data_IF_827380791798
#
_entry.id   IF_827380791798
#
_cell.length_a   1.000
_cell.length_b   1.000
_cell.length_c   1.000
_cell.angle_alpha   90.00
_cell.angle_beta   90.00
_cell.angle_gamma   90.00
#
_symmetry.space_group_name_H-M   'P 1'
#
loop_
_entity.id
_entity.type
_entity.pdbx_description
1 polymer ?
#
# COMPACT_ATOMS: atom_id res chain seq x y z
N UNK A 1 5.19 30.13 11.74
CA UNK A 1 4.19 30.23 11.73
C UNK A 1 2.80 29.22 11.77
N UNK A 2 2.04 28.74 12.66
CA UNK A 2 1.25 27.86 12.53
C UNK A 2 -0.16 28.32 12.46
N UNK A 3 -0.98 28.22 11.10
CA UNK A 3 -2.35 28.75 11.03
C UNK A 3 -3.34 27.31 11.61
N UNK A 4 -4.23 27.41 12.35
CA UNK A 4 -5.14 26.35 12.72
C UNK A 4 -6.94 27.13 11.66
N UNK A 5 -7.09 25.95 11.11
CA UNK A 5 -8.69 25.95 10.89
C UNK A 5 -8.66 27.02 9.35
N UNK A 6 -7.45 27.15 8.73
CA UNK A 6 -7.07 27.37 6.98
C UNK A 6 -7.29 26.76 6.21
N UNK A 7 -8.53 26.25 5.58
CA UNK A 7 -8.46 25.49 4.45
C UNK A 7 -7.82 26.13 3.13
N UNK A 8 -7.25 25.41 2.51
CA UNK A 8 -6.40 26.15 1.40
C UNK A 8 -7.37 25.04 0.55
N UNK A 9 -8.07 26.32 -0.38
CA UNK A 9 -8.78 25.96 -1.17
C UNK A 9 -8.63 25.90 -3.08
N UNK A 10 -7.76 26.53 -3.16
CA UNK A 10 -6.27 26.82 -4.08
C UNK A 10 -5.22 27.35 -4.15
N UNK A 11 -4.58 26.73 -4.86
CA UNK A 11 -2.65 26.70 -5.13
C UNK A 11 -2.99 26.98 -6.94
N UNK A 12 -2.44 28.18 -6.93
CA UNK A 12 -1.66 28.70 -8.15
C UNK A 12 -0.63 29.21 -8.67
N UNK A 13 0.18 29.35 -9.17
CA UNK A 13 1.80 29.03 -9.71
C UNK A 13 1.26 31.14 -10.59
N UNK A 14 1.85 31.81 -10.23
CA UNK A 14 1.73 33.22 -10.44
C UNK A 14 3.42 33.60 -10.76
N UNK A 15 3.97 33.54 -12.21
CA UNK A 15 5.42 33.80 -12.53
C UNK A 15 6.34 32.59 -11.42
N UNK A 16 6.84 33.45 -10.79
CA UNK A 16 7.98 32.05 -9.79
C UNK A 16 7.25 32.28 -8.33
N UNK A 17 6.26 33.12 -8.04
CA UNK A 17 5.12 32.48 -6.73
C UNK A 17 4.64 31.67 -7.00
N UNK A 18 3.86 31.31 -5.89
CA UNK A 18 2.35 30.50 -5.66
C UNK A 18 1.47 31.43 -4.92
N UNK A 19 0.00 31.82 -5.28
CA UNK A 19 -1.29 32.16 -4.96
C UNK A 19 -1.66 30.89 -3.95
N UNK A 20 -2.11 30.99 -2.87
CA UNK A 20 -2.48 30.04 -2.01
C UNK A 20 -3.75 30.77 -1.82
N UNK A 21 -5.25 30.74 -1.52
CA UNK A 21 -6.02 30.77 -1.55
C UNK A 21 -7.18 29.90 -0.65
N UNK A 22 -7.28 30.35 1.05
CA UNK A 22 -7.43 29.56 1.90
C UNK A 22 -9.56 30.42 2.53
N UNK A 23 -9.67 30.33 3.05
CA UNK A 23 -10.98 30.49 3.78
C UNK A 23 -10.81 31.66 4.61
N UNK A 24 -9.49 32.33 5.14
CA UNK A 24 -8.90 33.46 5.88
C UNK A 24 -8.39 34.42 5.09
N UNK A 25 -8.12 34.01 3.94
CA UNK A 25 -7.40 34.47 3.08
C UNK A 25 -6.67 34.72 2.14
N UNK A 26 -5.50 35.19 1.55
CA UNK A 26 -4.44 34.93 0.33
C UNK A 26 -2.82 35.09 1.11
N UNK A 27 -2.59 34.21 0.87
CA UNK A 27 -0.55 34.06 1.01
C UNK A 27 -0.14 33.35 -0.65
N UNK A 28 1.06 33.83 -0.26
CA UNK A 28 1.99 33.67 -1.04
C UNK A 28 3.51 33.28 -0.46
N UNK A 29 3.75 32.19 -1.96
CA UNK A 29 4.91 31.33 -0.85
C UNK A 29 5.79 30.89 -2.65
N UNK A 30 7.26 30.58 -1.89
CA UNK A 30 8.33 30.73 -3.38
C UNK A 30 7.74 29.24 -3.49
N UNK A 31 7.69 27.92 -1.90
CA UNK A 31 7.28 26.99 -2.39
C UNK A 31 6.76 26.46 -1.21
N UNK A 32 5.93 25.08 -1.83
CA UNK A 32 4.92 24.61 -1.45
C UNK A 32 5.03 23.11 -1.31
N UNK A 33 4.89 22.52 0.10
CA UNK A 33 5.03 21.41 0.32
C UNK A 33 3.61 20.59 0.72
N UNK A 34 3.18 19.81 -0.30
CA UNK A 34 2.16 18.85 0.25
C UNK A 34 2.13 17.82 0.91
N UNK A 35 1.92 17.67 2.55
CA UNK A 35 1.97 16.54 3.22
C UNK A 35 0.13 15.90 3.97
N UNK A 36 -0.57 16.44 3.07
CA UNK A 36 -1.92 16.45 3.50
C UNK A 36 -2.31 14.75 3.70
N UNK A 37 -1.61 13.70 3.24
CA UNK A 37 -1.89 12.96 3.45
C UNK A 37 -3.24 12.02 2.34
N UNK A 38 -3.92 10.75 2.51
CA UNK A 38 -4.96 10.51 1.65
C UNK A 38 -6.32 10.71 2.51
N UNK A 39 -6.31 10.52 3.63
CA UNK A 39 -7.61 10.07 4.52
C UNK A 39 -8.68 10.85 4.59
N UNK A 40 -8.14 12.12 3.94
CA UNK A 40 -9.14 13.14 4.17
C UNK A 40 -10.29 12.82 2.93
N UNK A 41 -10.27 12.10 1.74
CA UNK A 41 -10.91 11.44 0.78
C UNK A 41 -11.23 9.95 0.72
N UNK A 42 -11.92 9.53 2.05
CA UNK A 42 -11.95 8.13 1.96
C UNK A 42 -13.26 8.15 0.91
N UNK A 43 -12.75 6.07 0.66
CA UNK A 43 -13.80 5.43 -0.46
C UNK A 43 -15.25 5.13 0.51
N UNK A 44 -16.76 5.85 -0.11
CA UNK A 44 -17.53 5.64 0.91
C UNK A 44 -18.33 4.39 0.15
N UNK A 45 -19.54 3.86 0.86
CA UNK A 45 -19.62 2.72 0.17
C UNK A 45 -20.48 2.93 -1.40
N UNK A 46 -20.95 3.65 -1.39
CA UNK A 46 -21.45 3.65 -3.12
C UNK A 46 -23.18 3.37 -3.11
N UNK A 47 -24.10 3.53 -1.93
CA UNK A 47 -25.53 3.18 -1.48
C UNK A 47 -26.45 4.30 -0.95
N UNK A 48 -27.71 3.84 -1.38
CA UNK A 48 -28.25 4.88 -0.48
C UNK A 48 -28.17 4.50 0.53
N UNK A 49 -28.27 5.69 1.70
CA UNK A 49 -28.19 5.57 3.00
C UNK A 49 -26.81 5.52 3.59
N UNK A 50 -26.04 5.85 2.85
CA UNK A 50 -24.21 5.90 3.24
C UNK A 50 -23.91 7.24 4.04
N UNK A 51 -24.58 8.04 3.84
CA UNK A 51 -24.39 9.86 4.51
C UNK A 51 -25.46 9.58 6.05
N UNK A 52 -26.01 8.34 6.46
CA UNK A 52 -27.07 8.63 7.54
C UNK A 52 -25.86 8.77 8.71
N UNK A 53 -26.56 9.26 10.04
CA UNK A 53 -25.51 9.84 11.28
C UNK A 53 -24.67 8.63 11.83
N UNK A 54 -25.62 7.31 11.42
CA UNK A 54 -24.44 5.98 12.21
C UNK A 54 -24.05 5.40 11.17
N UNK A 55 -23.60 5.95 10.10
CA UNK A 55 -22.68 5.36 8.91
C UNK A 55 -21.45 6.04 9.03
N UNK A 56 -20.54 5.49 9.25
CA UNK A 56 -19.22 6.27 9.55
C UNK A 56 -18.02 5.59 8.84
N UNK A 57 -17.19 6.13 8.40
CA UNK A 57 -16.04 5.87 8.06
C UNK A 57 -14.46 6.02 8.28
N UNK A 58 -14.28 6.58 10.15
CA UNK A 58 -13.39 6.57 10.33
C UNK A 58 -14.17 6.20 11.97
N UNK A 59 -12.78 6.01 12.42
CA UNK A 59 -13.14 5.04 14.24
C UNK A 59 -11.83 5.78 15.15
N UNK A 60 -12.57 6.70 16.21
CA UNK A 60 -11.21 7.13 16.88
C UNK A 60 -11.06 6.76 17.88
N UNK A 61 -12.45 6.10 18.82
CA UNK A 61 -11.82 5.24 20.21
C UNK A 61 -13.16 4.17 19.93
N UNK A 62 -12.59 3.30 19.77
CA UNK A 62 -13.33 2.22 20.01
C UNK A 62 -13.90 1.65 21.70
N UNK A 63 -13.64 2.15 22.34
CA UNK A 63 -14.04 2.14 23.78
C UNK A 63 -15.20 2.98 24.36
N UNK A 64 -15.71 3.93 22.97
CA UNK A 64 -16.73 4.77 23.05
C UNK A 64 -18.26 4.15 23.06
N UNK A 65 -17.89 2.71 22.14
CA UNK A 65 -18.96 2.11 21.78
C UNK A 65 -19.18 0.50 22.72
N UNK A 66 -20.39 0.60 23.47
CA UNK A 66 -20.61 -0.78 24.40
C UNK A 66 -22.36 -1.17 24.07
N UNK A 67 -21.81 -2.11 23.98
CA UNK A 67 -23.56 -3.07 23.64
C UNK A 67 -24.04 -2.73 22.36
N UNK A 68 -23.31 -2.00 21.43
CA UNK A 68 -23.98 -2.17 20.40
C UNK A 68 -23.87 -3.25 19.02
N UNK A 69 -24.65 -3.54 18.10
CA UNK A 69 -24.30 -4.12 17.18
C UNK A 69 -23.84 -3.32 16.17
N UNK A 70 -22.63 -3.74 15.79
CA UNK A 70 -21.81 -2.87 15.11
C UNK A 70 -21.18 -3.67 13.37
N UNK A 71 -21.71 -3.09 12.29
CA UNK A 71 -21.39 -3.45 11.41
C UNK A 71 -20.26 -2.83 10.47
N UNK A 72 -18.34 -3.71 10.39
CA UNK A 72 -17.50 -3.11 9.99
C UNK A 72 -17.46 -3.94 8.17
N UNK A 73 -17.27 -3.22 7.61
CA UNK A 73 -17.26 -2.78 6.40
C UNK A 73 -15.76 -2.87 5.84
N UNK A 74 -15.37 -3.93 5.13
CA UNK A 74 -13.65 -3.75 4.72
C UNK A 74 -13.02 -5.22 5.45
N UNK A 75 -12.37 -5.74 4.44
CA UNK A 75 -10.83 -6.78 4.78
C UNK A 75 -9.98 -6.53 4.97
N UNK A 76 -9.31 -5.46 5.08
CA UNK A 76 -7.67 -4.66 4.68
C UNK A 76 -7.35 -4.12 6.40
N UNK A 77 -6.36 -4.22 6.82
CA UNK A 77 -6.07 -3.94 8.38
C UNK A 77 -6.47 -3.23 9.22
N UNK A 78 -6.94 -2.26 8.48
CA UNK A 78 -7.56 -1.09 9.49
C UNK A 78 -8.95 -1.80 9.54
N UNK A 79 -9.84 -2.02 8.82
CA UNK A 79 -10.83 -2.68 9.32
C UNK A 79 -10.72 -4.41 9.82
N UNK A 80 -9.92 -4.94 10.16
CA UNK A 80 -9.67 -6.03 10.98
C UNK A 80 -9.20 -5.57 12.63
N UNK A 81 -8.13 -4.46 12.47
CA UNK A 81 -8.07 -3.70 13.93
C UNK A 81 -9.23 -3.24 14.16
N UNK A 82 -10.14 -2.50 13.29
CA UNK A 82 -11.60 -2.13 14.25
C UNK A 82 -12.48 -3.45 14.64
N UNK A 83 -11.88 -4.24 13.96
CA UNK A 83 -13.35 -5.25 14.14
C UNK A 83 -13.25 -5.96 15.27
N UNK A 84 -11.57 -6.54 15.48
CA UNK A 84 -11.12 -6.49 16.97
C UNK A 84 -11.49 -5.62 17.83
N UNK A 85 -10.89 -4.37 17.77
CA UNK A 85 -11.05 -3.68 19.17
C UNK A 85 -12.73 -3.77 19.06
N UNK A 86 -13.26 -3.36 18.36
CA UNK A 86 -15.08 -3.02 18.96
C UNK A 86 -15.43 -4.38 19.49
N UNK A 87 -15.15 -5.31 19.08
CA UNK A 87 -15.47 -7.15 19.59
C UNK A 87 -15.12 -7.40 21.27
N UNK A 88 -14.72 -6.74 21.93
CA UNK A 88 -14.56 -6.57 22.96
C UNK A 88 -15.63 -5.96 24.18
N UNK A 89 -16.12 -5.16 23.55
CA UNK A 89 -17.67 -4.64 24.35
C UNK A 89 -18.67 -4.54 23.24
N UNK A 90 -18.75 -4.84 21.88
CA UNK A 90 -19.96 -5.09 21.14
C UNK A 90 -19.96 -6.28 20.60
N UNK A 91 -21.37 -6.43 19.82
CA UNK A 91 -21.65 -7.64 19.18
C UNK A 91 -20.85 -6.96 17.38
N UNK A 92 -20.32 -7.77 16.72
CA UNK A 92 -19.62 -7.43 15.63
C UNK A 92 -19.52 -8.47 14.62
N UNK A 93 -20.01 -7.59 13.22
CA UNK A 93 -20.09 -8.17 12.30
C UNK A 93 -19.11 -7.78 11.17
N UNK A 94 -18.29 -8.06 10.68
CA UNK A 94 -17.38 -7.59 9.14
C UNK A 94 -17.81 -8.32 7.72
N UNK A 95 -17.61 -7.49 6.99
CA UNK A 95 -18.41 -7.67 5.90
C UNK A 95 -16.95 -7.61 4.92
N UNK A 96 -16.69 -8.88 4.14
CA UNK A 96 -15.72 -8.76 2.92
C UNK A 96 -15.94 -9.42 2.18
N UNK A 97 -15.84 -8.24 0.98
CA UNK A 97 -16.41 -8.81 -0.44
C UNK A 97 -15.67 -9.84 -1.16
N UNK A 98 -15.15 -10.46 -0.64
CA UNK A 98 -14.26 -11.96 -1.41
C UNK A 98 -14.71 -13.42 0.05
N UNK A 99 -13.91 -14.13 -0.91
CA UNK A 99 -14.41 -15.36 0.34
C UNK A 99 -12.93 -15.14 1.58
N UNK A 100 -11.89 -14.53 1.13
CA UNK A 100 -10.69 -14.46 1.98
C UNK A 100 -10.10 -12.92 2.51
N UNK A 101 -9.12 -12.82 3.45
CA UNK A 101 -8.66 -11.65 4.12
C UNK A 101 -7.21 -11.66 2.87
N UNK A 102 -7.38 -11.44 1.47
CA UNK A 102 -6.16 -11.87 0.68
C UNK A 102 -5.04 -10.05 1.09
N UNK A 103 -5.59 -9.16 1.64
CA UNK A 103 -4.89 -8.26 1.77
C UNK A 103 -4.32 -7.93 3.23
N UNK A 104 -4.69 -8.71 4.09
CA UNK A 104 -4.32 -8.22 5.69
C UNK A 104 -2.64 -8.79 5.61
N UNK A 105 -1.85 -8.06 6.52
CA UNK A 105 -0.75 -8.48 7.08
C UNK A 105 -0.92 -9.87 8.25
N UNK A 106 -0.19 -10.40 8.29
CA UNK A 106 0.17 -12.02 8.69
C UNK A 106 -0.66 -12.17 10.17
N UNK A 107 -0.25 -10.95 10.87
CA UNK A 107 -0.84 -10.55 12.15
C UNK A 107 -2.25 -10.59 12.48
N UNK A 108 -2.81 -9.33 11.83
CA UNK A 108 -4.22 -9.48 11.39
C UNK A 108 -5.08 -10.38 10.66
N UNK A 109 -4.35 -10.91 9.84
CA UNK A 109 -5.01 -12.14 9.04
C UNK A 109 -5.37 -13.16 10.50
N UNK A 110 -4.01 -13.90 11.39
CA UNK A 110 -4.00 -14.78 12.34
C UNK A 110 -5.12 -14.35 12.89
N UNK A 111 -5.63 -13.24 13.90
CA UNK A 111 -6.48 -12.54 14.30
C UNK A 111 -7.77 -12.69 14.11
N UNK A 112 -7.93 -12.06 13.10
CA UNK A 112 -9.08 -12.09 12.84
C UNK A 112 -10.07 -13.38 12.25
N UNK A 113 -8.99 -14.55 11.91
CA UNK A 113 -9.67 -16.09 11.74
C UNK A 113 -10.02 -16.74 12.79
N UNK A 114 -8.91 -16.23 14.01
CA UNK A 114 -8.62 -16.81 15.42
C UNK A 114 -10.08 -16.51 16.10
N UNK A 115 -10.91 -14.84 15.59
CA UNK A 115 -11.76 -14.12 16.69
C UNK A 115 -13.43 -14.79 16.17
N UNK A 116 -13.40 -15.23 14.56
CA UNK A 116 -14.25 -16.17 13.95
C UNK A 116 -14.17 -17.38 14.31
N UNK A 117 -13.47 -17.61 14.25
CA UNK A 117 -13.52 -19.21 15.16
C UNK A 117 -13.73 -19.43 16.38
N UNK A 118 -13.38 -18.50 17.20
CA UNK A 118 -13.53 -18.30 18.57
C UNK A 118 -15.90 -17.83 18.90
N UNK A 119 -15.92 -17.27 17.92
CA UNK A 119 -17.46 -16.69 17.82
C UNK A 119 -17.53 -15.38 18.10
N UNK A 120 -16.37 -14.23 18.91
CA UNK A 120 -16.03 -13.04 18.79
C UNK A 120 -16.49 -12.37 17.76
N UNK A 121 -16.68 -12.90 16.42
CA UNK A 121 -16.72 -11.55 15.06
C UNK A 121 -17.51 -12.65 14.66
N UNK A 122 -18.33 -12.28 13.94
CA UNK A 122 -19.20 -12.84 12.85
C UNK A 122 -19.04 -12.05 11.79
N UNK A 123 -18.52 -13.19 10.27
CA UNK A 123 -18.00 -12.88 9.25
C UNK A 123 -18.93 -13.45 7.84
N UNK A 124 -19.12 -12.19 7.12
CA UNK A 124 -20.06 -12.61 6.11
C UNK A 124 -18.98 -12.42 4.88
N UNK A 125 -19.09 -13.24 4.09
CA UNK A 125 -18.18 -13.29 2.45
C UNK A 125 -18.94 -13.11 1.57
N UNK A 126 -18.04 -13.07 0.41
CA UNK A 126 -18.91 -12.21 -0.87
C UNK A 126 -20.13 -11.52 -0.77
N UNK A 127 -19.89 -10.59 0.20
CA UNK A 127 -20.99 -9.26 0.94
C UNK A 127 -20.53 -8.37 0.29
N UNK A 128 -21.56 -7.55 -0.44
CA UNK A 128 -21.09 -6.14 -1.08
C UNK A 128 -22.58 -5.31 -0.30
N UNK A 129 -22.06 -4.48 -0.29
CA UNK A 129 -23.33 -3.27 0.64
C UNK A 129 -24.33 -2.88 -0.82
N UNK A 130 -25.66 -2.92 -0.71
CA UNK A 130 -26.68 -2.50 -1.28
C UNK A 130 -27.35 -1.28 -0.99
N UNK A 131 -27.81 -0.79 0.04
CA UNK A 131 -28.65 0.03 0.88
C UNK A 131 -28.95 0.09 2.57
N UNK A 132 -28.84 0.76 2.71
CA UNK A 132 -28.70 1.57 4.12
C UNK A 132 -30.11 2.28 4.65
N UNK A 133 -31.10 1.81 5.61
CA UNK A 133 -31.98 2.64 5.59
C UNK A 133 -32.27 3.07 7.42
N UNK A 134 -32.61 4.04 7.85
CA UNK A 134 -33.07 4.03 9.12
C UNK A 134 -34.42 3.60 9.74
N UNK A 135 -33.81 2.86 10.62
CA UNK A 135 -35.42 2.12 11.25
C UNK A 135 -35.44 2.28 12.77
N UNK A 136 -34.62 3.28 13.47
CA UNK A 136 -34.92 3.76 14.66
C UNK A 136 -36.06 4.69 14.96
N UNK A 137 -36.27 5.32 14.26
CA UNK A 137 -37.22 6.44 14.92
C UNK A 137 -38.47 6.00 14.90
N UNK A 138 -39.36 5.35 14.05
CA UNK A 138 -40.83 5.62 14.14
C UNK A 138 -41.32 3.82 14.41
N UNK A 139 -40.73 2.58 14.82
CA UNK A 139 -41.22 1.89 15.05
C UNK A 139 -41.20 0.75 16.36
N UNK A 140 -40.01 1.49 17.11
CA UNK A 140 -39.35 0.98 18.65
C UNK A 140 -39.07 -0.02 18.40
N UNK A 141 -38.07 -0.20 17.21
CA UNK A 141 -37.16 -0.97 16.61
C UNK A 141 -35.83 -1.10 17.64
N UNK A 142 -35.17 -2.79 18.13
CA UNK A 142 -34.30 -2.87 18.61
C UNK A 142 -32.85 -2.05 18.12
N UNK A 143 -32.81 -1.82 17.28
CA UNK A 143 -31.45 -1.36 16.49
C UNK A 143 -32.39 0.08 15.34
N UNK A 144 -31.27 0.59 15.16
CA UNK A 144 -30.93 1.82 14.30
C UNK A 144 -31.22 1.98 13.11
N UNK A 145 -30.73 1.21 12.37
CA UNK A 145 -30.44 0.64 10.62
C UNK A 145 -30.42 -0.53 10.40
N UNK A 146 -31.09 -0.38 9.27
CA UNK A 146 -31.37 -1.87 8.46
C UNK A 146 -30.38 -1.60 7.38
N UNK A 147 -29.30 -2.48 7.12
CA UNK A 147 -28.16 -2.69 5.92
C UNK A 147 -28.31 -3.84 5.19
N UNK A 148 -29.31 -3.57 4.15
CA UNK A 148 -29.14 -4.71 3.04
C UNK A 148 -27.79 -4.51 2.27
N UNK A 149 -27.39 -6.09 2.12
CA UNK A 149 -26.55 -6.75 1.49
C UNK A 149 -26.35 -7.58 0.68
N UNK A 150 -25.76 -7.42 -0.55
CA UNK A 150 -26.06 -8.90 -1.11
C UNK A 150 -24.86 -9.91 -1.58
N UNK A 151 -25.15 -11.16 -1.39
CA UNK A 151 -23.89 -12.05 -1.17
C UNK A 151 -24.11 -12.86 -2.88
N UNK A 152 -23.69 -13.72 -2.76
CA UNK A 152 -23.81 -14.80 -4.16
C UNK A 152 -24.66 -15.61 -4.14
N UNK A 153 -25.90 -15.86 -2.76
CA UNK A 153 -26.42 -16.70 -2.94
C UNK A 153 -27.71 -15.64 -2.86
N UNK A 154 -28.01 -14.51 -2.10
CA UNK A 154 -28.98 -14.35 -1.81
C UNK A 154 -28.51 -12.68 -0.93
N UNK A 155 -30.04 -11.70 -1.03
CA UNK A 155 -29.66 -10.61 -0.63
C UNK A 155 -30.12 -10.66 1.19
N UNK A 156 -29.76 -10.28 2.11
CA UNK A 156 -29.62 -10.02 3.55
C UNK A 156 -29.69 -9.05 4.17
N UNK A 157 -30.69 -9.25 4.84
CA UNK A 157 -30.81 -7.54 5.61
C UNK A 157 -30.29 -7.82 7.07
N UNK A 158 -29.46 -7.00 7.90
CA UNK A 158 -28.49 -6.84 8.92
C UNK A 158 -28.98 -5.33 10.01
N UNK A 159 -29.91 -6.28 10.72
CA UNK A 159 -30.33 -4.71 11.77
C UNK A 159 -29.38 -4.72 12.80
N UNK A 160 -28.67 -3.32 12.89
CA UNK A 160 -27.55 -2.77 13.31
C UNK A 160 -27.74 -1.46 13.92
N UNK A 161 -26.86 -1.23 15.26
CA UNK A 161 -27.00 0.46 15.49
C UNK A 161 -25.74 1.25 14.71
N UNK A 162 -24.82 0.53 14.36
CA UNK A 162 -23.33 1.53 13.22
C UNK A 162 -22.98 0.54 12.18
N UNK A 163 -22.80 1.62 11.14
CA UNK A 163 -21.83 0.53 9.69
C UNK A 163 -20.38 1.63 9.94
N UNK A 164 -19.27 0.80 10.44
CA UNK A 164 -18.16 1.41 9.79
C UNK A 164 -17.13 1.05 8.81
N UNK A 165 -17.45 2.01 7.77
CA UNK A 165 -16.91 1.54 6.31
C UNK A 165 -14.85 1.81 5.96
N UNK A 166 -14.36 1.13 6.38
CA UNK A 166 -13.43 0.64 6.17
C UNK A 166 -12.47 0.34 4.99
N UNK A 167 -12.77 1.29 3.83
CA UNK A 167 -12.57 0.64 2.52
C UNK A 167 -11.17 1.05 1.86
N UNK A 168 -10.73 1.91 2.81
CA UNK A 168 -9.83 2.62 2.30
C UNK A 168 -10.13 4.19 1.61
N UNK A 169 -9.03 4.68 0.84
CA UNK A 169 -9.22 6.68 0.70
C UNK A 169 -8.56 6.28 -0.69
N UNK A 170 -8.69 7.22 -1.47
CA UNK A 170 -8.36 7.53 -2.53
C UNK A 170 -7.10 9.24 -2.55
N UNK A 171 -6.13 9.35 -3.10
CA UNK A 171 -5.46 10.46 -3.26
C UNK A 171 -6.71 11.56 -3.92
N UNK A 172 -6.93 13.06 -3.29
CA UNK A 172 -7.82 14.03 -3.68
C UNK A 172 -7.63 14.69 -4.77
N UNK A 173 -7.63 13.93 -5.69
CA UNK A 173 -7.51 13.99 -7.47
C UNK A 173 -7.60 15.05 -7.90
N UNK A 174 -9.06 15.54 -7.30
CA UNK A 174 -9.96 17.18 -8.09
C UNK A 174 -8.81 17.96 -7.55
N UNK A 175 -8.57 18.28 -6.30
CA UNK A 175 -8.05 19.42 -5.66
C UNK A 175 -6.44 19.23 -6.27
N UNK A 176 -5.21 18.19 -6.66
CA UNK A 176 -4.24 17.98 -7.38
C UNK A 176 -4.02 19.09 -8.82
N UNK A 177 -5.19 18.40 -9.15
CA UNK A 177 -4.88 18.13 -10.84
C UNK A 177 -5.52 19.97 -10.91
N UNK A 178 -6.08 20.22 -9.40
CA UNK A 178 -6.48 22.03 -9.84
C UNK A 178 -5.29 22.55 -9.64
N UNK A 179 -4.25 22.38 -9.34
CA UNK A 179 -2.23 22.57 -8.55
C UNK A 179 -1.63 22.27 -9.77
N UNK A 180 -2.25 21.41 -11.02
CA UNK A 180 -1.48 21.36 -12.23
C UNK A 180 -0.74 20.18 -12.08
N UNK A 181 -1.09 19.35 -10.84
CA UNK A 181 0.21 18.07 -10.45
C UNK A 181 -0.57 16.81 -11.91
N UNK A 182 0.47 16.56 -12.46
CA UNK A 182 0.15 14.84 -13.10
C UNK A 182 0.18 13.76 -12.39
N UNK A 183 -1.06 12.58 -12.90
CA UNK A 183 -0.61 11.61 -12.69
C UNK A 183 -0.39 10.59 -13.60
N UNK A 184 0.47 9.26 -13.62
CA UNK A 184 1.05 8.71 -14.36
C UNK A 184 -0.12 7.68 -15.07
N UNK A 185 -1.18 7.62 -14.37
CA UNK A 185 -2.66 6.99 -15.06
C UNK A 185 -3.77 7.33 -14.13
N UNK A 186 -4.93 7.13 -15.45
CA UNK A 186 -6.31 7.59 -15.09
C UNK A 186 -7.05 6.55 -13.60
N UNK A 187 -6.01 5.88 -13.17
CA UNK A 187 -6.20 5.01 -11.61
C UNK A 187 -7.07 5.66 -10.94
N UNK A 188 -8.16 5.27 -10.10
CA UNK A 188 -8.27 6.05 -9.07
C UNK A 188 -7.13 6.21 -7.86
N UNK A 189 -6.40 4.94 -7.70
CA UNK A 189 -5.46 4.69 -6.63
C UNK A 189 -4.20 5.66 -7.12
N UNK A 190 -3.78 5.70 -8.55
CA UNK A 190 -2.63 6.24 -8.63
C UNK A 190 -1.96 7.41 -8.02
N UNK A 191 -0.79 7.34 -7.47
CA UNK A 191 -0.36 8.76 -6.79
C UNK A 191 0.92 9.56 -7.66
N UNK A 192 0.53 10.69 -7.44
CA UNK A 192 1.51 11.57 -8.34
C UNK A 192 3.26 11.38 -8.44
N UNK A 193 3.51 10.92 -9.62
CA UNK A 193 4.78 11.12 -9.72
C UNK A 193 5.63 12.27 -9.35
N UNK A 194 6.71 12.13 -8.44
CA UNK A 194 7.54 12.89 -7.79
C UNK A 194 9.32 12.53 -8.58
N UNK A 195 10.20 13.42 -8.34
CA UNK A 195 11.80 13.39 -8.06
C UNK A 195 12.22 12.51 -6.82
N UNK A 196 13.38 12.51 -7.23
CA UNK A 196 14.13 11.66 -5.75
C UNK A 196 14.30 13.21 -4.94
N UNK A 197 14.11 14.30 -5.04
CA UNK A 197 13.82 15.28 -4.00
C UNK A 197 12.13 15.49 -3.67
N UNK A 198 11.30 14.78 -4.07
CA UNK A 198 9.64 14.98 -3.96
C UNK A 198 9.42 15.50 -4.61
N UNK A 199 10.01 16.76 -5.61
CA UNK A 199 9.37 17.55 -6.15
C UNK A 199 8.31 16.92 -7.45
N UNK A 200 7.06 17.71 -7.99
CA UNK A 200 6.20 17.18 -8.64
C UNK A 200 6.62 17.88 -9.79
N UNK A 201 5.75 17.30 -11.15
CA UNK A 201 6.03 17.94 -12.22
C UNK A 201 5.57 19.79 -12.24
N UNK A 202 5.13 20.30 -11.19
CA UNK A 202 5.33 21.63 -11.22
C UNK A 202 6.21 22.13 -10.14
N UNK A 203 7.04 23.17 -10.82
CA UNK A 203 8.10 23.19 -10.31
C UNK A 203 7.96 24.01 -8.84
N UNK A 204 8.65 23.83 -7.61
CA UNK A 204 8.53 24.25 -6.27
C UNK A 204 7.53 23.84 -5.82
N UNK A 205 6.89 23.06 -6.20
CA UNK A 205 5.93 22.25 -5.54
C UNK A 205 5.83 21.11 -5.40
N UNK A 206 6.23 20.53 -4.27
CA UNK A 206 6.28 19.25 -3.33
C UNK A 206 5.37 18.03 -2.73
N UNK A 207 5.30 17.04 -2.59
CA UNK A 207 4.93 16.13 -2.66
C UNK A 207 5.36 14.82 -1.39
N UNK A 208 4.97 14.82 -0.32
CA UNK A 208 5.14 14.01 0.67
C UNK A 208 4.72 12.65 1.81
N UNK A 209 4.73 11.56 1.61
CA UNK A 209 3.75 11.02 2.75
C UNK A 209 2.89 10.13 2.17
N UNK A 210 2.11 9.42 2.28
CA UNK A 210 1.28 8.92 1.51
C UNK A 210 0.26 9.14 0.28
N UNK A 211 0.62 11.07 0.00
CA UNK A 211 0.00 11.39 -1.14
C UNK A 211 0.97 11.02 -1.81
N UNK A 212 2.39 11.04 -2.11
CA UNK A 212 2.79 10.45 -2.76
C UNK A 212 3.74 8.97 -2.77
N UNK A 213 2.89 7.85 -1.92
CA UNK A 213 2.50 6.43 -1.97
C UNK A 213 3.48 6.08 -0.82
N UNK A 214 3.97 6.60 0.61
CA UNK A 214 4.77 6.26 1.27
C UNK A 214 3.78 6.28 2.68
N UNK A 215 3.20 5.21 2.89
CA UNK A 215 2.16 5.51 3.99
C UNK A 215 2.76 5.69 5.31
N UNK A 216 3.99 4.86 5.60
CA UNK A 216 4.72 4.56 6.89
C UNK A 216 4.87 5.89 7.75
N UNK A 217 4.68 6.17 8.90
CA UNK A 217 4.90 7.13 9.56
C UNK A 217 6.28 7.75 9.43
N UNK A 218 7.16 6.67 9.70
CA UNK A 218 9.08 6.60 9.68
C UNK A 218 9.46 7.14 8.62
N UNK A 219 8.77 6.76 7.08
CA UNK A 219 8.96 7.47 5.56
C UNK A 219 8.87 9.16 5.96
N UNK A 220 7.38 9.38 6.18
CA UNK A 220 6.80 10.78 6.32
C UNK A 220 7.48 11.71 6.90
N UNK A 221 8.07 11.13 8.13
CA UNK A 221 9.06 12.21 8.83
C UNK A 221 10.33 12.08 8.70
N UNK A 222 10.96 11.03 7.92
CA UNK A 222 12.46 11.37 6.82
C UNK A 222 11.63 12.52 5.69
N UNK A 223 11.04 12.03 4.98
CA UNK A 223 10.98 12.86 3.85
C UNK A 223 10.40 14.20 4.15
N UNK A 224 9.96 14.48 5.49
CA UNK A 224 9.89 16.21 5.79
C UNK A 224 10.89 16.71 6.31
N UNK A 225 11.92 16.55 6.69
CA UNK A 225 13.31 16.62 6.78
C UNK A 225 13.86 16.73 5.51
N UNK A 226 14.01 15.78 5.08
CA UNK A 226 14.87 16.28 3.17
C UNK A 226 14.48 17.01 2.44
N UNK A 227 12.99 17.00 2.39
CA UNK A 227 12.33 18.08 1.33
C UNK A 227 12.61 19.39 1.82
N UNK A 228 12.57 19.53 3.25
CA UNK A 228 13.14 21.13 3.50
C UNK A 228 14.62 21.20 3.19
N UNK A 229 15.90 20.71 3.43
CA UNK A 229 17.26 20.27 3.27
C UNK A 229 17.09 20.74 1.96
N UNK A 230 16.45 20.05 0.98
CA UNK A 230 16.40 20.24 -0.64
C UNK A 230 15.79 21.63 -1.43
N UNK A 231 14.66 21.41 -0.83
CA UNK A 231 14.63 23.14 -0.71
C UNK A 231 15.61 24.78 -0.55
N UNK A 232 16.64 24.08 0.46
CA UNK A 232 17.39 25.08 1.22
C UNK A 232 18.47 24.71 0.30
N UNK A 233 18.71 24.05 -1.11
CA UNK A 233 19.99 23.78 -1.43
C UNK A 233 21.01 22.80 -0.84
N UNK A 234 20.56 22.25 0.39
CA UNK A 234 21.52 21.70 0.73
C UNK A 234 21.65 20.24 -0.01
N UNK A 235 22.50 19.48 0.17
CA UNK A 235 22.59 17.99 0.18
C UNK A 235 22.16 17.68 1.01
N UNK A 236 21.31 16.13 1.24
CA UNK A 236 20.95 15.30 2.13
C UNK A 236 21.31 13.65 1.81
N UNK A 237 21.87 13.21 2.19
CA UNK A 237 22.10 11.57 2.21
C UNK A 237 20.35 11.23 2.47
N UNK A 238 19.83 10.52 1.94
CA UNK A 238 18.62 9.89 2.42
C UNK A 238 19.17 8.87 3.60
N UNK A 239 18.15 8.75 4.85
CA UNK A 239 18.45 7.66 5.99
C UNK A 239 18.38 6.37 5.69
N UNK A 240 18.21 5.98 4.23
CA UNK A 240 18.34 4.69 3.81
C UNK A 240 19.36 4.40 2.87
N UNK A 241 20.14 5.08 2.30
CA UNK A 241 21.44 5.46 1.76
C UNK A 241 22.33 4.13 1.75
N UNK A 242 22.82 4.63 2.90
CA UNK A 242 24.20 3.76 3.19
C UNK A 242 23.41 2.00 3.53
N UNK A 243 22.05 1.84 3.86
CA UNK A 243 21.67 0.57 3.95
C UNK A 243 21.62 0.09 2.28
N UNK A 244 20.67 0.69 2.07
CA UNK A 244 21.20 0.41 0.29
C UNK A 244 21.99 0.56 -0.74
N UNK A 245 23.36 1.14 -0.55
CA UNK A 245 24.47 1.31 -0.88
C UNK A 245 24.92 -0.24 -0.71
N UNK A 246 25.26 -0.60 0.28
CA UNK A 246 25.55 -1.86 0.86
C UNK A 246 25.11 -2.72 0.55
N UNK A 247 23.94 -2.99 -0.36
CA UNK A 247 23.14 -3.93 -1.02
C UNK A 247 23.63 -3.58 -2.83
N UNK A 248 23.66 -2.52 -3.10
CA UNK A 248 23.45 -2.29 -4.91
C UNK A 248 25.26 -2.11 -5.21
N UNK A 249 26.07 -2.10 -4.43
CA UNK A 249 27.23 -1.89 -4.57
C UNK A 249 28.31 -2.55 -5.47
N UNK A 250 27.55 -4.51 -5.04
CA UNK A 250 27.79 -5.81 -5.97
C UNK A 250 27.19 -5.69 -7.53
N UNK A 251 26.43 -4.72 -7.98
CA UNK A 251 26.29 -4.50 -9.28
C UNK A 251 27.15 -3.45 -10.22
N UNK A 252 27.95 -4.14 -11.00
CA UNK A 252 29.01 -3.57 -11.57
C UNK A 252 28.51 -2.31 -12.35
N UNK A 253 29.55 -1.67 -12.34
CA UNK A 253 29.73 0.02 -12.73
C UNK A 253 28.85 0.97 -12.14
N UNK A 254 28.29 0.64 -11.28
CA UNK A 254 27.63 1.02 -10.01
C UNK A 254 28.15 2.72 -9.51
N UNK A 255 28.00 3.80 -9.27
CA UNK A 255 28.58 4.98 -8.57
C UNK A 255 27.74 4.73 -7.16
N UNK A 256 26.33 5.04 -7.69
CA UNK A 256 25.45 5.27 -5.97
C UNK A 256 24.23 5.08 -6.33
N UNK A 257 23.72 4.88 -5.30
CA UNK A 257 22.27 4.13 -4.81
C UNK A 257 21.20 4.43 -6.48
N UNK A 258 21.43 5.71 -6.55
CA UNK A 258 20.71 6.43 -7.96
C UNK A 258 20.39 5.53 -9.13
N UNK A 259 22.11 5.26 -9.39
CA UNK A 259 22.33 4.45 -10.74
C UNK A 259 22.09 2.95 -10.65
N UNK A 260 22.55 2.65 -9.13
CA UNK A 260 21.93 1.06 -9.21
C UNK A 260 20.19 1.55 -9.63
N UNK A 261 19.79 1.74 -8.74
CA UNK A 261 17.91 1.53 -9.05
C UNK A 261 17.47 1.73 -10.13
N UNK A 262 17.86 3.03 -11.67
CA UNK A 262 17.81 2.94 -12.62
C UNK A 262 18.58 1.80 -13.59
N UNK A 263 19.34 1.10 -13.25
CA UNK A 263 20.31 0.06 -13.93
C UNK A 263 19.33 -1.36 -13.60
N UNK A 264 18.59 -1.50 -11.91
CA UNK A 264 17.78 -2.52 -12.08
C UNK A 264 16.43 -2.47 -12.29
N UNK A 265 16.06 -1.02 -12.91
CA UNK A 265 14.53 -0.82 -13.76
C UNK A 265 14.91 -1.17 -14.93
N UNK A 266 16.06 -0.79 -15.48
CA UNK A 266 16.25 -1.29 -17.19
C UNK A 266 16.27 -2.05 -17.65
N UNK A 267 17.13 -3.23 -16.13
CA UNK A 267 17.55 -4.65 -16.74
C UNK A 267 16.19 -5.69 -15.99
N UNK A 268 15.12 -5.82 -15.46
CA UNK A 268 14.79 -5.90 -14.74
C UNK A 268 12.68 -5.52 -15.13
N UNK A 269 12.69 -6.33 -16.12
CA UNK A 269 11.04 -5.99 -16.38
C UNK A 269 10.16 -5.32 -15.46
N UNK A 270 10.04 -6.03 -14.42
CA UNK A 270 8.80 -6.38 -13.71
C UNK A 270 9.01 -5.39 -12.62
N UNK A 271 10.20 -4.27 -12.90
CA UNK A 271 10.62 -3.08 -11.40
C UNK A 271 10.59 -2.08 -12.62
N UNK A 272 10.46 -2.31 -13.99
CA UNK A 272 10.31 -0.89 -14.88
C UNK A 272 9.11 0.11 -14.57
N UNK A 273 7.95 -0.83 -14.09
CA UNK A 273 6.89 0.28 -13.65
C UNK A 273 6.63 0.70 -12.07
N UNK A 274 7.79 0.39 -11.54
CA UNK A 274 7.84 0.86 -9.73
C UNK A 274 8.59 2.52 -10.48
N UNK A 275 8.20 3.54 -9.15
CA UNK A 275 9.00 5.24 -9.47
C UNK A 275 10.59 4.30 -8.67
N UNK A 276 11.39 5.14 -8.83
CA UNK A 276 13.10 5.04 -8.06
C UNK A 276 12.50 5.09 -6.47
N UNK A 277 11.85 5.61 -6.26
CA UNK A 277 11.29 5.77 -4.76
C UNK A 277 10.67 4.56 -4.58
N UNK A 278 9.66 3.92 -5.13
CA UNK A 278 9.18 2.15 -4.90
C UNK A 278 9.95 1.52 -4.82
N UNK A 279 10.86 1.77 -5.44
CA UNK A 279 11.86 0.26 -6.22
C UNK A 279 12.81 0.68 -4.75
N UNK A 280 13.09 1.62 -4.23
CA UNK A 280 14.23 2.00 -2.83
C UNK A 280 13.60 0.94 -1.70
N UNK A 281 12.35 1.27 -1.55
CA UNK A 281 12.02 0.54 -0.71
C UNK A 281 11.38 -0.83 -0.83
N UNK A 282 11.35 -1.00 -2.02
CA UNK A 282 11.32 -2.47 -2.06
C UNK A 282 12.11 -3.13 -2.03
N UNK A 283 13.92 -2.79 -2.61
CA UNK A 283 15.22 -3.01 -2.17
C UNK A 283 15.28 -3.23 -0.55
N UNK A 284 15.19 -2.41 0.15
CA UNK A 284 15.46 -2.78 1.57
C UNK A 284 14.73 -4.09 2.25
N UNK A 285 13.37 -4.24 1.88
CA UNK A 285 13.43 -5.72 2.41
C UNK A 285 13.60 -6.67 1.72
N UNK A 286 14.75 -6.62 0.22
CA UNK A 286 15.41 -7.22 -0.29
C UNK A 286 16.95 -7.63 0.24
N UNK A 287 17.94 -8.78 -0.88
CA UNK A 287 18.55 -9.26 -0.50
C UNK A 287 19.25 -9.04 -1.78
N UNK A 288 20.48 -8.14 -2.19
CA UNK A 288 20.80 -8.36 -3.56
C UNK A 288 22.61 -9.03 -3.31
N UNK A 289 22.85 -9.60 -4.23
CA UNK A 289 24.60 -10.19 -3.91
C UNK A 289 24.72 -11.02 -5.28
N UNK A 290 26.00 -10.93 -5.24
CA UNK A 290 26.82 -11.98 -6.45
C UNK A 290 27.38 -13.28 -5.88
N UNK A 291 26.12 -14.08 -6.95
CA UNK A 291 26.21 -15.24 -6.14
C UNK A 291 27.27 -16.28 -6.99
N UNK A 292 28.52 -17.60 -6.15
CA UNK A 292 29.63 -17.65 -6.74
C UNK A 292 28.86 -18.86 -7.99
N UNK A 293 29.66 -19.09 -8.97
CA UNK A 293 29.55 -20.19 -10.03
C UNK A 293 28.87 -21.45 -9.03
N UNK A 294 28.24 -21.83 -9.39
CA UNK A 294 27.51 -23.35 -9.28
C UNK A 294 26.42 -23.40 -7.79
N UNK A 295 26.94 -21.73 -7.03
CA UNK A 295 25.88 -21.84 -5.74
C UNK A 295 24.46 -22.48 -5.87
N UNK A 296 24.00 -23.28 -5.46
CA UNK A 296 22.98 -23.29 -5.15
C UNK A 296 22.07 -22.47 -4.21
N UNK A 297 20.79 -21.28 -5.11
CA UNK A 297 20.05 -20.38 -5.20
C UNK A 297 19.07 -21.50 -4.66
N UNK A 298 18.05 -21.90 -4.96
CA UNK A 298 17.11 -23.21 -4.62
C UNK A 298 17.31 -24.45 -4.65
N UNK A 299 16.74 -25.53 -3.91
CA UNK A 299 17.21 -26.79 -3.61
C UNK A 299 15.84 -27.36 -3.84
N UNK A 300 15.77 -28.56 -4.82
CA UNK A 300 14.69 -29.40 -4.98
C UNK A 300 14.00 -30.31 -3.85
N UNK A 301 12.67 -29.73 -3.59
CA UNK A 301 11.55 -30.44 -2.67
C UNK A 301 11.96 -29.67 -1.42
N UNK A 302 12.83 -28.41 -1.34
CA UNK A 302 12.70 -27.50 -0.31
C UNK A 302 11.69 -26.70 -0.08
N UNK A 303 11.54 -25.98 1.25
CA UNK A 303 10.34 -25.62 1.39
C UNK A 303 10.59 -23.66 1.54
N UNK A 304 10.69 -23.29 0.55
CA UNK A 304 10.84 -21.84 1.06
C UNK A 304 9.60 -20.44 0.41
N UNK A 305 10.17 -19.69 0.91
CA UNK A 305 9.06 -18.56 0.11
C UNK A 305 10.04 -17.36 -0.38
N UNK A 306 10.72 -17.63 -0.81
CA UNK A 306 11.52 -16.31 -1.57
C UNK A 306 11.59 -16.64 -3.08
N UNK A 307 11.31 -15.48 -3.92
CA UNK A 307 11.52 -15.10 -5.27
C UNK A 307 12.80 -14.80 -5.74
N UNK A 308 13.45 -14.69 -7.12
CA UNK A 308 14.88 -13.96 -7.18
C UNK A 308 14.67 -13.81 -8.63
N UNK A 309 15.12 -12.13 -8.66
CA UNK A 309 15.23 -11.56 -9.96
C UNK A 309 16.84 -11.78 -10.66
N UNK A 310 16.77 -11.87 -11.93
CA UNK A 310 18.00 -11.77 -12.35
C UNK A 310 18.88 -10.42 -12.66
N UNK A 311 19.35 -9.62 -12.31
CA UNK A 311 20.43 -8.23 -12.85
C UNK A 311 21.46 -8.91 -14.02
N UNK A 312 22.19 -9.54 -13.13
CA UNK A 312 23.42 -10.06 -14.45
C UNK A 312 23.35 -11.20 -14.11
N UNK A 313 24.11 -12.25 -15.48
CA UNK A 313 24.52 -12.76 -15.58
C UNK A 313 23.55 -14.37 -15.82
N UNK A 314 23.56 -15.81 -15.16
CA UNK A 314 22.54 -16.12 -15.42
C UNK A 314 22.15 -17.52 -14.51
N UNK A 315 21.18 -18.28 -14.64
CA UNK A 315 20.93 -19.41 -13.28
C UNK A 315 20.54 -20.53 -14.47
N UNK A 316 21.15 -21.57 -13.66
CA UNK A 316 20.89 -22.70 -14.74
C UNK A 316 19.75 -23.73 -13.84
N UNK A 317 18.61 -23.88 -14.18
CA UNK A 317 17.09 -24.93 -13.49
C UNK A 317 17.61 -26.00 -14.17
N UNK A 318 17.49 -26.77 -13.14
CA UNK A 318 17.62 -28.55 -13.28
C UNK A 318 16.25 -28.91 -13.11
N UNK A 319 15.07 -29.42 -13.85
CA UNK A 319 13.86 -29.54 -13.97
C UNK A 319 14.00 -31.01 -13.21
N UNK A 320 14.39 -31.84 -13.31
CA UNK A 320 14.31 -33.64 -12.81
C UNK A 320 15.95 -34.03 -11.75
N UNK A 321 15.62 -34.33 -10.68
CA UNK A 321 16.42 -34.30 -9.95
C UNK A 321 17.33 -35.60 -10.28
N UNK A 322 17.02 -36.71 -11.10
CA UNK A 322 17.74 -37.96 -11.45
C UNK A 322 18.19 -37.51 -13.08
N UNK A 323 17.98 -36.00 -13.69
CA UNK A 323 18.89 -36.10 -14.67
C UNK A 323 19.25 -34.88 -14.95
N UNK A 324 20.80 -35.28 -14.63
CA UNK A 324 21.67 -33.68 -14.53
C UNK A 324 22.10 -33.06 -16.33
N UNK A 325 21.60 -33.53 -17.04
CA UNK A 325 21.46 -33.01 -18.86
C UNK A 325 20.22 -32.43 -19.00
N UNK A 326 19.36 -32.55 -18.08
CA UNK A 326 17.80 -31.74 -18.19
C UNK A 326 18.10 -30.30 -17.57
N UNK A 327 19.01 -29.64 -18.04
CA UNK A 327 18.91 -28.37 -17.58
C UNK A 327 18.89 -27.15 -18.46
N UNK A 328 17.93 -25.93 -18.06
CA UNK A 328 17.63 -25.27 -19.23
C UNK A 328 18.01 -24.05 -18.13
N UNK A 329 19.13 -23.09 -18.32
CA UNK A 329 19.64 -21.47 -18.30
C UNK A 329 18.65 -20.41 -18.80
N UNK A 330 18.80 -19.51 -17.84
CA UNK A 330 17.99 -18.11 -17.93
C UNK A 330 18.84 -16.78 -17.45
N UNK A 331 18.40 -15.92 -18.14
CA UNK A 331 19.62 -14.59 -18.02
C UNK A 331 18.92 -13.81 -17.27
N UNK A 332 19.66 -12.81 -17.32
CA UNK A 332 19.13 -11.14 -16.70
C UNK A 332 18.26 -10.96 -17.70
N UNK A 333 16.99 -10.40 -16.31
CA UNK A 333 15.67 -9.57 -16.96
C UNK A 333 14.64 -10.68 -16.34
N UNK A 334 15.29 -12.24 -16.37
CA UNK A 334 13.91 -13.25 -15.81
C UNK A 334 14.13 -13.39 -14.27
N UNK A 335 13.22 -14.00 -13.90
CA UNK A 335 12.60 -14.26 -12.73
C UNK A 335 12.37 -15.67 -12.29
N UNK A 336 13.07 -16.25 -11.35
CA UNK A 336 12.88 -17.66 -10.97
C UNK A 336 12.39 -17.84 -9.39
N UNK A 337 11.58 -19.06 -8.86
CA UNK A 337 11.31 -19.36 -7.79
C UNK A 337 9.94 -19.14 -7.29
N UNK A 338 8.85 -17.75 -8.39
CA UNK A 338 7.51 -17.74 -7.72
C UNK A 338 6.57 -18.99 -7.92
N UNK A 339 6.73 -20.35 -8.87
CA UNK A 339 6.12 -21.56 -8.91
C UNK A 339 5.72 -21.66 -7.22
N UNK A 340 6.46 -21.55 -6.33
CA UNK A 340 6.08 -22.38 -5.29
C UNK A 340 5.52 -21.62 -4.31
N UNK A 341 5.29 -19.68 -4.25
CA UNK A 341 4.76 -19.14 -3.75
C UNK A 341 3.35 -18.74 -4.13
N UNK A 342 2.95 -18.89 -5.54
CA UNK A 342 1.76 -18.92 -6.20
C UNK A 342 0.97 -20.54 -5.82
N UNK A 343 1.85 -21.52 -6.14
CA UNK A 343 1.16 -22.86 -5.47
C UNK A 343 1.22 -23.13 -4.17
N UNK A 344 1.81 -23.02 -3.37
CA UNK A 344 1.61 -23.18 -2.45
C UNK A 344 2.31 -24.34 -1.60
N UNK A 345 3.25 -24.75 -2.83
CA UNK A 345 3.84 -26.23 -2.88
C UNK A 345 5.51 -26.39 -2.63
N UNK A 346 6.06 -27.69 -2.16
CA UNK A 346 7.72 -27.59 -2.42
C UNK A 346 8.47 -27.25 -3.85
N UNK A 347 9.59 -26.27 -3.71
CA UNK A 347 10.58 -26.60 -4.82
C UNK A 347 10.41 -27.36 -5.82
N UNK A 348 10.09 -26.90 -7.14
CA UNK A 348 10.06 -27.78 -7.97
C UNK A 348 11.47 -28.35 -8.97
N UNK A 349 12.17 -27.71 -8.85
CA UNK A 349 13.64 -27.62 -9.37
C UNK A 349 14.73 -27.14 -8.47
N UNK A 350 16.18 -27.69 -8.97
CA UNK A 350 17.31 -27.05 -8.12
C UNK A 350 17.67 -25.93 -9.11
N UNK A 351 17.84 -24.79 -8.64
CA UNK A 351 18.77 -24.20 -9.48
C UNK A 351 20.13 -23.33 -9.03
N UNK A 352 21.29 -22.95 -9.82
CA UNK A 352 21.95 -22.91 -9.23
C UNK A 352 22.60 -21.84 -10.19
N UNK A 353 23.77 -21.04 -9.61
CA UNK A 353 23.81 -19.73 -10.54
C UNK A 353 24.98 -20.39 -11.33
N UNK A 354 25.02 -19.27 -12.42
CA UNK A 354 25.78 -19.64 -13.02
C UNK A 354 26.72 -18.47 -13.35
N UNK A 355 27.72 -18.16 -14.96
CA UNK A 355 28.61 -17.28 -14.46
C UNK A 355 27.99 -15.77 -14.23
N UNK A 356 29.05 -14.64 -13.57
CA UNK A 356 28.91 -13.21 -12.91
C UNK A 356 27.22 -13.24 -12.64
N UNK A 357 26.60 -14.41 -11.59
CA UNK A 357 25.36 -13.96 -11.45
C UNK A 357 24.95 -13.16 -10.61
N UNK A 358 24.17 -11.79 -10.60
CA UNK A 358 23.64 -11.27 -9.62
C UNK A 358 22.25 -11.25 -9.50
N UNK A 359 22.06 -11.36 -8.41
CA UNK A 359 20.38 -11.61 -8.09
C UNK A 359 19.99 -10.77 -6.84
N UNK A 360 18.64 -10.58 -7.30
CA UNK A 360 17.55 -9.76 -5.88
C UNK A 360 17.03 -10.83 -5.32
N UNK A 361 17.00 -11.33 -3.82
CA UNK A 361 16.58 -12.44 -3.11
C UNK A 361 14.85 -11.59 -2.71
N UNK A 362 14.21 -12.09 -2.67
CA UNK A 362 13.53 -11.17 -1.85
C UNK A 362 11.94 -12.07 -1.42
#
# INVERSE_FOLDING_TARGET
>A
NLKFNSEVQKIKRNGNVFQIDTKDGQYTADNIVLSIGIQGNVRKLGVAGEDLEFVQYQLDDPDEYIDETIVVVGAGDAAIENAIALSKNNKVIILNRRDEFARAKEGNLNAILSAIEKGSIECIYNANASKVTNIGEDNGAEHRLCFEVATKEESIEIECDRIIARLGAFPPRKFLDSCGIEFPSEEPNAVPSVSGEYESNVKGLYIIGSLAGYPLIKQCVNQGYEVIEFICGREVEPADESLLWEKIKHIPNVKNVNEGIEIIRSKVPTFSSLTPLQLREFLLDSDIYKADLGQTLIEYNDYTNTFFSIISGEVNIRLTPDNPNNTVSIGSGNFFGEMSLISGRRRSATITAGENCIVIET
#
